data_IF_022877152136
#
_entry.id   IF_022877152136
#
_cell.length_a   1.000
_cell.length_b   1.000
_cell.length_c   1.000
_cell.angle_alpha   90.00
_cell.angle_beta   90.00
_cell.angle_gamma   90.00
#
_symmetry.space_group_name_H-M   'P 1'
#
loop_
_entity.id
_entity.type
_entity.pdbx_description
1 polymer ?
#
# COMPACT_ATOMS: atom_id res chain seq x y z
N UNK A 1 -3.98 1.18 -23.86
CA UNK A 1 -2.95 0.43 -22.05
C UNK A 1 -3.56 1.01 -21.22
N UNK A 2 -3.31 0.60 -19.89
CA UNK A 2 -4.45 1.03 -18.60
C UNK A 2 -3.12 2.06 -17.57
N UNK A 3 -4.05 3.40 -17.32
CA UNK A 3 -3.87 4.66 -17.14
C UNK A 3 -3.26 3.80 -15.86
N UNK A 4 -1.89 4.24 -14.92
CA UNK A 4 -1.40 4.52 -14.32
C UNK A 4 -2.03 4.90 -12.90
N UNK A 5 -3.30 4.87 -12.50
CA UNK A 5 -3.75 5.88 -11.35
C UNK A 5 -2.72 6.06 -10.54
N UNK A 6 -2.94 7.72 -9.94
CA UNK A 6 -1.78 8.09 -9.16
C UNK A 6 -2.21 7.55 -7.79
N UNK A 7 -3.54 6.90 -7.34
CA UNK A 7 -3.50 5.93 -6.35
C UNK A 7 -2.73 5.33 -6.24
N UNK A 8 -2.47 4.04 -7.48
CA UNK A 8 -1.84 2.98 -7.13
C UNK A 8 -0.06 3.25 -7.16
N UNK A 9 0.19 4.63 -7.70
CA UNK A 9 1.61 4.74 -7.71
C UNK A 9 1.93 5.49 -5.69
N UNK A 10 0.86 5.98 -4.54
CA UNK A 10 0.66 6.34 -3.79
C UNK A 10 0.78 5.83 -2.76
N UNK A 11 -0.02 4.25 -3.35
CA UNK A 11 0.19 2.72 -2.17
C UNK A 11 1.37 1.95 -2.38
N UNK A 12 1.87 1.98 -3.49
CA UNK A 12 2.88 1.17 -3.84
C UNK A 12 4.03 1.98 -3.23
N UNK A 13 4.63 3.14 -3.41
CA UNK A 13 5.43 4.02 -2.21
C UNK A 13 5.61 4.01 -1.02
N UNK A 14 4.42 3.87 -0.39
CA UNK A 14 4.41 3.63 1.00
C UNK A 14 4.21 2.42 1.51
N UNK A 15 4.12 1.14 0.93
CA UNK A 15 3.98 -0.03 1.42
C UNK A 15 6.06 -0.85 1.03
N UNK A 16 6.40 -0.07 -0.06
CA UNK A 16 8.13 -0.13 -0.12
C UNK A 16 8.42 0.75 1.25
N UNK A 17 8.28 1.99 1.42
CA UNK A 17 8.90 2.50 2.55
C UNK A 17 8.68 1.66 3.79
N UNK A 18 7.26 0.88 3.79
CA UNK A 18 7.24 0.21 5.39
C UNK A 18 8.13 -1.53 5.40
N UNK A 19 7.84 -1.42 4.07
CA UNK A 19 9.27 -2.93 3.96
C UNK A 19 10.26 -2.72 4.23
N UNK A 20 10.78 -1.14 3.76
CA UNK A 20 12.15 -0.81 3.91
C UNK A 20 12.44 -0.76 5.47
N UNK A 21 11.40 -0.17 6.34
CA UNK A 21 11.82 -0.12 7.67
C UNK A 21 11.69 -1.20 8.52
N UNK A 22 10.60 -2.22 7.67
CA UNK A 22 10.75 -3.85 8.33
C UNK A 22 12.32 -4.14 8.28
N UNK A 23 12.56 -4.19 7.10
CA UNK A 23 14.36 -4.97 6.88
C UNK A 23 15.43 -4.13 7.67
N UNK A 24 15.20 -2.75 8.07
CA UNK A 24 16.08 -1.91 8.70
C UNK A 24 15.92 -2.19 10.44
N UNK A 25 14.83 -2.81 10.70
CA UNK A 25 14.85 -2.68 12.19
C UNK A 25 14.02 -2.00 13.06
N UNK A 26 13.62 -0.73 12.07
CA UNK A 26 12.92 0.46 12.74
C UNK A 26 11.58 0.00 13.21
N UNK A 27 10.71 -1.01 12.45
CA UNK A 27 9.37 -1.11 13.17
C UNK A 27 9.60 -2.64 13.50
N UNK A 28 8.71 -2.51 14.63
CA UNK A 28 8.31 -3.95 14.99
C UNK A 28 7.44 -4.52 14.58
N UNK A 29 7.57 -5.19 13.27
CA UNK A 29 6.69 -5.64 12.18
C UNK A 29 7.37 -7.06 12.38
N UNK A 30 6.45 -8.14 12.99
CA UNK A 30 7.00 -9.63 13.18
C UNK A 30 6.71 -10.00 11.28
N UNK A 31 6.39 -9.71 10.57
CA UNK A 31 5.66 -9.91 9.13
C UNK A 31 5.44 -8.86 8.09
N UNK A 32 6.41 -9.68 6.81
CA UNK A 32 6.02 -8.75 5.55
C UNK A 32 4.43 -8.80 5.35
N UNK A 33 3.33 -9.43 5.78
CA UNK A 33 2.15 -8.57 5.51
C UNK A 33 1.58 -7.76 6.41
N UNK A 34 1.95 -7.80 7.61
CA UNK A 34 2.30 -6.60 8.06
C UNK A 34 2.37 -5.17 8.19
N UNK A 35 3.95 -5.25 7.34
CA UNK A 35 4.37 -4.03 6.80
C UNK A 35 3.38 -4.00 5.58
N UNK A 36 2.84 -4.76 4.98
CA UNK A 36 2.30 -4.17 3.65
C UNK A 36 0.98 -3.52 4.24
N UNK A 37 0.33 -4.09 4.82
CA UNK A 37 -1.26 -3.45 5.66
C UNK A 37 -0.87 -2.09 6.03
N UNK A 38 0.45 -1.87 6.92
CA UNK A 38 0.42 -0.69 7.30
C UNK A 38 0.42 0.33 6.50
N UNK A 39 1.54 0.00 5.47
CA UNK A 39 1.95 0.41 4.13
C UNK A 39 0.89 1.01 3.30
N UNK A 40 -0.25 0.34 2.88
CA UNK A 40 -1.54 0.67 2.52
C UNK A 40 -2.33 1.60 3.52
N UNK A 41 -2.72 1.01 4.50
CA UNK A 41 -3.12 2.04 6.01
C UNK A 41 -2.92 3.78 5.76
N UNK A 42 -1.36 3.89 5.86
CA UNK A 42 -1.01 5.16 5.80
C UNK A 42 -1.34 5.55 4.49
N UNK A 43 -1.28 5.06 3.03
CA UNK A 43 -1.63 5.05 1.97
C UNK A 43 -2.82 6.00 1.81
N UNK A 44 -3.78 5.05 2.42
CA UNK A 44 -5.31 6.06 2.25
C UNK A 44 -5.66 7.04 3.47
N UNK A 45 -4.88 6.96 4.36
CA UNK A 45 -4.74 8.34 5.34
C UNK A 45 -4.33 9.37 4.40
N UNK A 46 -3.46 9.02 3.61
CA UNK A 46 -2.82 9.90 2.90
C UNK A 46 -3.53 10.47 1.69
N UNK A 47 -4.93 10.00 1.38
CA UNK A 47 -6.20 9.98 0.39
C UNK A 47 -5.64 9.26 -0.92
N UNK A 48 -4.92 8.02 -0.64
CA UNK A 48 -5.09 7.17 -1.66
C UNK A 48 -6.09 6.69 -1.77
N UNK A 49 -6.94 6.51 -2.75
CA UNK A 49 -8.03 5.96 -3.43
C UNK A 49 -7.49 4.48 -3.82
N UNK A 50 -7.27 3.57 -2.72
CA UNK A 50 -6.71 2.07 -2.58
C UNK A 50 -7.98 1.21 -2.27
N UNK A 51 -8.54 0.34 -3.07
CA UNK A 51 -9.89 -0.88 -2.97
C UNK A 51 -9.45 -1.46 -1.52
N UNK A 52 -10.06 -1.94 -0.52
CA UNK A 52 -9.96 -2.87 0.63
C UNK A 52 -9.95 -4.14 -0.39
N UNK A 53 -9.41 -5.37 0.31
CA UNK A 53 -9.46 -6.87 -0.20
C UNK A 53 -10.65 -7.12 -0.27
N UNK A 54 -11.24 -7.39 -1.17
CA UNK A 54 -13.03 -8.20 -1.57
C UNK A 54 -13.56 -7.12 -2.33
N UNK A 55 -13.25 -5.68 -2.34
CA UNK A 55 -13.72 -4.98 -3.83
C UNK A 55 -12.72 -4.92 -4.66
N UNK A 56 -11.55 -5.54 -4.94
CA UNK A 56 -11.11 -5.31 -6.13
C UNK A 56 -11.02 -5.61 -7.60
N UNK A 57 -12.72 -6.37 -7.49
CA UNK A 57 -13.69 -6.06 -8.97
C UNK A 57 -14.23 -5.05 -9.36
N UNK A 58 -13.64 -3.98 -9.58
CA UNK A 58 -14.60 -3.26 -10.71
C UNK A 58 -13.40 -2.10 -11.02
N UNK A 59 -11.98 -2.09 -11.02
CA UNK A 59 -11.28 -1.39 -11.66
C UNK A 59 -11.96 -0.74 -13.29
N UNK A 60 -13.11 0.01 -13.45
CA UNK A 60 -13.41 0.43 -14.64
C UNK A 60 -12.52 0.38 -15.85
N UNK A 61 -12.54 -0.02 -16.44
CA UNK A 61 -12.22 -0.48 -18.28
C UNK A 61 -12.20 1.40 -18.43
#
# INVERSE_FOLDING_TARGET
MPRRSKSSAKGSRSVRTEMHHMRSGKHRVKSRKQAIAIGLNKARRKGARIPRKGRAGKKSA
#
